data_IF_910683411934
#
_entry.id   IF_910683411934
#
_cell.length_a   1.000
_cell.length_b   1.000
_cell.length_c   1.000
_cell.angle_alpha   90.00
_cell.angle_beta   90.00
_cell.angle_gamma   90.00
#
_symmetry.space_group_name_H-M   'P 1'
#
loop_
_entity.id
_entity.type
_entity.pdbx_description
1 polymer ?
#
# COMPACT_ATOMS: atom_id res chain seq x y z
N UNK A 1 68.58 -16.07 -37.90
CA UNK A 1 67.83 -15.87 -38.49
C UNK A 1 66.32 -16.18 -37.98
N UNK A 2 66.38 -16.36 -37.04
CA UNK A 2 65.43 -15.10 -36.10
C UNK A 2 64.33 -14.83 -36.75
N UNK A 3 63.44 -15.53 -36.09
CA UNK A 3 61.78 -15.32 -36.18
C UNK A 3 61.85 -14.69 -34.58
N UNK A 4 61.00 -13.69 -34.31
CA UNK A 4 60.54 -13.29 -33.06
C UNK A 4 58.99 -13.15 -33.08
N UNK A 5 58.64 -14.20 -31.95
CA UNK A 5 57.32 -14.15 -31.47
C UNK A 5 57.04 -13.64 -30.18
N UNK A 6 55.59 -12.86 -30.60
CA UNK A 6 55.33 -11.39 -29.79
C UNK A 6 53.55 -12.16 -29.44
N UNK A 7 53.89 -12.41 -28.00
CA UNK A 7 52.84 -13.03 -27.12
C UNK A 7 51.83 -11.38 -26.76
N UNK A 8 50.89 -11.65 -27.12
CA UNK A 8 49.80 -10.49 -26.60
C UNK A 8 48.92 -11.49 -25.68
N UNK A 9 49.22 -10.99 -24.79
CA UNK A 9 48.33 -11.61 -23.36
C UNK A 9 47.06 -10.49 -23.21
N UNK A 10 45.70 -11.15 -23.43
CA UNK A 10 44.67 -10.53 -23.53
C UNK A 10 44.25 -10.64 -22.05
N UNK A 11 44.10 -9.39 -21.37
CA UNK A 11 43.60 -8.93 -20.23
C UNK A 11 42.33 -9.26 -20.14
N UNK A 12 41.80 -9.80 -19.74
CA UNK A 12 40.31 -10.69 -19.19
C UNK A 12 40.21 -9.69 -18.32
N UNK A 13 39.41 -7.96 -18.49
CA UNK A 13 38.42 -7.57 -17.40
C UNK A 13 37.52 -8.33 -16.38
N UNK A 14 37.50 -8.75 -15.39
CA UNK A 14 36.44 -9.68 -14.78
C UNK A 14 35.71 -8.06 -14.10
N UNK A 15 34.84 -8.18 -15.01
CA UNK A 15 33.87 -7.25 -14.65
C UNK A 15 33.11 -7.43 -13.14
N UNK A 16 33.01 -7.34 -12.12
CA UNK A 16 32.80 -7.99 -10.61
C UNK A 16 31.26 -6.89 -10.66
N UNK A 17 30.23 -7.66 -11.22
CA UNK A 17 28.66 -7.59 -10.99
C UNK A 17 28.87 -7.37 -9.13
N UNK A 18 28.83 -5.61 -9.05
CA UNK A 18 28.33 -5.53 -7.57
C UNK A 18 27.09 -6.59 -7.08
N UNK A 19 27.32 -7.15 -5.52
CA UNK A 19 26.22 -7.54 -5.50
C UNK A 19 24.88 -6.57 -5.34
N UNK A 20 23.83 -7.50 -6.40
CA UNK A 20 22.72 -6.58 -6.36
C UNK A 20 22.13 -6.50 -4.34
N UNK A 21 22.16 -6.16 -3.90
CA UNK A 21 21.73 -5.61 -3.00
C UNK A 21 19.66 -6.46 -2.76
N UNK A 22 19.20 -7.09 -2.56
CA UNK A 22 17.97 -7.95 -2.07
C UNK A 22 17.17 -6.87 -2.47
N UNK A 23 15.95 -6.07 -2.49
CA UNK A 23 15.32 -5.08 -2.60
C UNK A 23 14.73 -5.57 -1.26
N UNK A 24 14.54 -4.13 -0.39
CA UNK A 24 13.39 -4.15 0.69
C UNK A 24 12.02 -4.88 0.36
N UNK A 25 11.76 -5.57 0.88
CA UNK A 25 10.03 -6.08 0.68
C UNK A 25 9.16 -4.83 0.88
N UNK A 26 7.75 -4.62 0.21
CA UNK A 26 7.15 -3.48 -0.31
C UNK A 26 6.86 -3.64 1.32
N UNK A 27 6.48 -2.24 1.50
CA UNK A 27 5.62 -2.02 2.78
C UNK A 27 3.79 -2.81 2.17
N UNK A 28 3.42 -3.46 3.54
CA UNK A 28 2.16 -3.76 3.53
C UNK A 28 1.22 -2.79 3.75
N UNK A 29 0.36 -1.84 2.68
CA UNK A 29 -0.33 -0.85 3.40
C UNK A 29 -1.81 -1.30 3.09
N UNK A 30 -2.83 -0.75 3.92
CA UNK A 30 -4.24 -0.81 3.88
C UNK A 30 -4.95 0.90 3.78
N UNK A 31 -5.52 1.20 2.75
CA UNK A 31 -5.77 2.32 2.94
C UNK A 31 -7.40 2.55 2.82
N UNK A 32 -8.01 3.48 3.62
CA UNK A 32 -8.92 3.47 4.14
C UNK A 32 -9.43 4.88 3.28
N UNK A 33 -10.90 4.72 3.18
CA UNK A 33 -11.74 4.87 1.56
C UNK A 33 -11.36 6.29 1.29
N UNK A 34 -11.20 7.32 2.41
CA UNK A 34 -11.02 8.62 2.43
C UNK A 34 -9.64 9.28 1.63
N UNK A 35 -8.79 8.13 2.26
CA UNK A 35 -7.19 8.08 1.24
C UNK A 35 -7.52 7.76 0.06
N UNK A 36 -8.48 7.41 -0.51
CA UNK A 36 -8.28 6.63 -2.25
C UNK A 36 -9.06 7.51 -2.64
N UNK A 37 -10.37 7.97 -1.65
CA UNK A 37 -10.93 9.19 -2.61
C UNK A 37 -9.82 10.10 -3.15
N UNK A 38 -8.72 10.69 -1.80
CA UNK A 38 -7.84 11.84 -2.15
C UNK A 38 -7.01 12.03 -3.46
N UNK A 39 -6.50 9.94 -3.46
CA UNK A 39 -5.49 9.71 -3.93
C UNK A 39 -6.00 9.21 -5.70
N UNK A 40 -7.13 8.86 -6.36
CA UNK A 40 -8.11 8.21 -7.17
C UNK A 40 -9.04 9.19 -7.61
N UNK A 41 -9.42 10.40 -7.34
CA UNK A 41 -10.28 11.11 -7.61
C UNK A 41 -10.04 12.48 -7.73
N UNK A 42 -9.56 12.79 -6.53
CA UNK A 42 -8.96 14.91 -6.04
C UNK A 42 -8.00 14.87 -6.96
N UNK A 43 -6.70 13.71 -7.31
CA UNK A 43 -5.82 13.94 -7.24
C UNK A 43 -4.35 14.69 -6.49
N UNK A 44 -4.95 14.78 -5.07
CA UNK A 44 -4.71 15.50 -4.44
C UNK A 44 -2.87 15.96 -3.92
N UNK A 45 -2.42 16.55 -5.12
CA UNK A 45 -0.94 17.07 -5.05
C UNK A 45 -0.43 16.64 -3.36
N UNK A 46 -0.60 17.05 -2.44
CA UNK A 46 -0.38 17.11 -1.05
C UNK A 46 -0.07 15.60 -0.72
N UNK A 47 -0.63 14.52 -1.32
CA UNK A 47 -0.37 12.81 -1.32
C UNK A 47 0.10 12.44 -2.74
N UNK A 48 0.01 13.03 -4.06
CA UNK A 48 1.03 12.69 -4.99
C UNK A 48 1.99 11.72 -4.36
N UNK A 49 3.25 12.13 -3.46
CA UNK A 49 3.89 11.17 -2.97
C UNK A 49 3.90 9.52 -2.70
N UNK A 50 2.26 9.79 -2.04
CA UNK A 50 1.82 8.34 -1.37
C UNK A 50 1.68 7.67 -2.58
N UNK A 51 0.81 7.92 -3.63
CA UNK A 51 0.48 7.40 -4.64
C UNK A 51 1.40 6.88 -5.40
N UNK A 52 3.23 7.56 -5.68
CA UNK A 52 4.02 7.90 -6.24
C UNK A 52 4.26 5.78 -5.48
N UNK A 53 4.35 5.83 -4.54
CA UNK A 53 4.84 4.45 -3.57
C UNK A 53 4.10 3.35 -3.98
N UNK A 54 2.81 3.77 -4.02
CA UNK A 54 1.73 2.54 -5.00
C UNK A 54 2.40 1.73 -6.08
N UNK A 55 2.55 3.03 -7.18
CA UNK A 55 3.12 2.89 -8.03
C UNK A 55 4.17 2.25 -8.79
N UNK A 56 5.20 2.63 -7.49
CA UNK A 56 6.09 2.04 -8.12
C UNK A 56 6.83 1.04 -6.96
N UNK A 57 5.86 0.26 -6.50
CA UNK A 57 6.05 -0.86 -6.17
C UNK A 57 6.43 -1.06 -4.59
N UNK A 58 6.71 1.00 -3.77
CA UNK A 58 7.39 1.07 -2.69
C UNK A 58 6.41 -0.04 -1.66
N UNK A 59 5.14 0.58 -2.11
CA UNK A 59 4.39 0.15 -1.24
C UNK A 59 3.20 -0.95 -1.86
N UNK A 60 2.92 -1.84 -1.25
CA UNK A 60 1.76 -2.98 -1.81
C UNK A 60 0.63 -2.36 -1.04
N UNK A 61 -0.17 -1.97 -1.93
CA UNK A 61 -1.82 -1.61 -1.09
C UNK A 61 -2.49 -2.49 -1.44
N UNK A 62 -3.49 -2.90 -0.18
CA UNK A 62 -3.95 -3.99 0.10
C UNK A 62 -5.32 -3.83 0.37
N UNK A 63 -6.15 -4.62 -0.78
CA UNK A 63 -8.52 -4.11 -0.83
C UNK A 63 -8.32 -5.70 0.04
N UNK A 64 -9.61 -6.06 0.40
CA UNK A 64 -10.55 -7.07 0.22
C UNK A 64 -12.34 -6.40 -0.88
N UNK A 65 -12.72 -7.64 -0.47
CA UNK A 65 -13.94 -7.28 -1.57
C UNK A 65 -14.90 -6.43 -0.83
N UNK A 66 -15.03 -6.41 0.86
CA UNK A 66 -15.90 -5.08 1.32
C UNK A 66 -14.93 -4.33 1.02
N UNK A 67 -13.99 -4.42 1.38
CA UNK A 67 -13.35 -2.71 1.40
C UNK A 67 -13.99 -1.51 0.06
N UNK A 68 -13.15 -2.68 -0.92
CA UNK A 68 -13.01 -2.17 -2.65
C UNK A 68 -14.60 -1.86 -2.39
N UNK A 69 -16.05 -2.56 -2.07
CA UNK A 69 -17.09 -2.17 -2.53
C UNK A 69 -17.31 -1.11 -1.47
N UNK A 70 -16.85 -0.61 -0.51
CA UNK A 70 -16.91 0.54 -0.08
C UNK A 70 -16.85 1.44 -1.03
N UNK A 71 -15.32 1.33 -1.47
CA UNK A 71 -14.93 2.69 -2.33
C UNK A 71 -15.63 2.61 -3.67
N UNK A 72 -16.15 1.77 -4.39
CA UNK A 72 -17.38 1.99 -5.34
C UNK A 72 -18.83 2.50 -4.83
N UNK A 73 -18.78 2.37 -3.48
CA UNK A 73 -20.24 2.98 -2.69
C UNK A 73 -20.17 4.35 -2.81
N UNK A 74 -19.21 4.62 -2.52
CA UNK A 74 -18.67 6.26 -2.26
C UNK A 74 -18.30 6.82 -3.06
N UNK A 75 -17.96 6.22 -4.43
CA UNK A 75 -17.54 7.00 -5.53
C UNK A 75 -18.96 7.35 -6.11
N UNK A 76 -19.90 6.31 -6.35
CA UNK A 76 -21.51 6.68 -6.77
C UNK A 76 -22.18 8.03 -5.70
N UNK A 77 -21.61 8.37 -4.59
CA UNK A 77 -22.41 9.57 -3.97
C UNK A 77 -22.26 11.27 -4.41
N UNK A 78 -23.23 11.66 -4.44
CA UNK A 78 -24.16 13.08 -4.80
C UNK A 78 -23.02 14.05 -5.04
N UNK A 79 -22.45 14.05 -3.84
CA UNK A 79 -21.31 15.42 -2.81
C UNK A 79 -20.39 15.01 -4.03
N UNK A 80 -19.83 14.08 -4.72
CA UNK A 80 -18.45 13.62 -5.63
C UNK A 80 -18.57 14.01 -7.00
N UNK A 81 -20.22 14.65 -7.49
CA UNK A 81 -20.54 14.71 -9.01
C UNK A 81 -19.98 14.16 -10.01
N UNK A 82 -19.38 12.95 -9.59
CA UNK A 82 -18.39 12.18 -10.81
C UNK A 82 -19.38 11.12 -11.95
N UNK A 83 -18.92 11.70 -13.04
CA UNK A 83 -19.53 10.68 -14.08
C UNK A 83 -19.51 9.04 -13.69
N UNK A 84 -20.46 8.54 -14.51
CA UNK A 84 -19.29 7.40 -14.66
C UNK A 84 -18.67 6.77 -15.16
N UNK A 85 -17.98 7.24 -15.75
CA UNK A 85 -16.52 7.19 -16.33
C UNK A 85 -15.63 7.05 -15.67
N UNK A 86 -15.57 8.42 -14.77
CA UNK A 86 -14.71 9.04 -13.62
C UNK A 86 -14.73 7.66 -12.64
N UNK A 87 -15.85 7.34 -12.41
CA UNK A 87 -16.15 6.38 -11.37
C UNK A 87 -14.93 5.22 -11.22
N UNK A 88 -15.83 4.51 -12.72
CA UNK A 88 -14.77 3.41 -13.42
C UNK A 88 -13.38 3.52 -13.50
N UNK A 89 -13.47 4.69 -14.07
CA UNK A 89 -11.32 4.74 -13.96
C UNK A 89 -10.83 4.93 -12.93
N UNK A 90 -11.24 5.50 -11.60
CA UNK A 90 -10.83 5.21 -10.44
C UNK A 90 -10.83 4.18 -9.83
N UNK A 91 -11.97 3.32 -9.94
CA UNK A 91 -12.01 2.05 -9.68
C UNK A 91 -11.05 0.87 -10.30
N UNK A 92 -11.04 1.28 -11.61
CA UNK A 92 -9.95 0.71 -12.78
C UNK A 92 -8.50 0.77 -12.36
N UNK A 93 -8.08 1.57 -11.88
CA UNK A 93 -6.76 2.24 -11.71
C UNK A 93 -6.57 1.67 -10.44
N UNK A 94 -7.35 1.95 -9.34
CA UNK A 94 -7.17 1.06 -7.92
C UNK A 94 -6.69 -0.28 -8.20
N UNK A 95 -7.88 -1.02 -8.49
CA UNK A 95 -7.86 -2.32 -9.13
C UNK A 95 -6.64 -2.90 -9.37
N UNK A 96 -6.40 -2.37 -10.64
CA UNK A 96 -4.65 -2.56 -11.32
C UNK A 96 -3.35 -2.37 -9.98
N UNK A 97 -3.44 -1.47 -9.62
CA UNK A 97 -2.69 -1.56 -8.07
C UNK A 97 -2.23 -1.99 -7.10
N UNK A 98 -3.69 -2.35 -6.53
CA UNK A 98 -4.12 -3.36 -5.32
C UNK A 98 -3.84 -4.77 -5.61
N UNK A 99 -3.42 -5.31 -4.27
CA UNK A 99 -3.38 -6.29 -3.89
C UNK A 99 -4.76 -6.91 -3.37
N UNK A 100 -5.19 -7.68 -3.85
CA UNK A 100 -6.39 -8.26 -3.20
C UNK A 100 -6.36 -9.36 -2.35
N UNK A 101 -6.54 -9.16 -0.95
CA UNK A 101 -6.31 -10.15 -0.15
C UNK A 101 -7.28 -11.08 -0.04
N UNK A 102 -6.78 -12.55 -0.16
CA UNK A 102 -7.74 -13.77 0.15
C UNK A 102 -7.64 -13.84 1.61
N UNK A 103 -8.86 -13.35 2.13
CA UNK A 103 -8.67 -13.57 3.82
C UNK A 103 -9.54 -14.84 4.33
N UNK A 104 -8.48 -15.81 4.12
CA UNK A 104 -8.50 -17.34 4.68
C UNK A 104 -8.68 -16.71 6.69
N UNK A 105 -9.20 -16.41 7.27
CA UNK A 105 -9.38 -16.15 8.54
C UNK A 105 -8.52 -17.33 9.47
N UNK A 106 -6.77 -16.86 9.89
CA UNK A 106 -7.04 -17.80 10.83
C UNK A 106 -7.76 -18.60 11.99
N UNK A 107 -8.08 -20.08 12.57
CA UNK A 107 -8.91 -20.21 13.21
C UNK A 107 -8.76 -19.50 14.56
N UNK A 108 -7.84 -18.57 15.10
CA UNK A 108 -8.44 -17.67 16.40
C UNK A 108 -7.48 -16.78 16.08
N UNK A 109 -8.45 -15.35 15.25
CA UNK A 109 -7.80 -14.38 14.93
C UNK A 109 -7.02 -13.21 16.20
N UNK A 110 -6.33 -12.40 16.12
CA UNK A 110 -5.57 -11.59 17.28
C UNK A 110 -7.19 -10.69 17.55
N UNK A 111 -7.84 -10.39 18.99
CA UNK A 111 -8.28 -9.76 19.34
C UNK A 111 -8.07 -8.35 18.81
N UNK A 112 -9.47 -7.30 18.23
CA UNK A 112 -9.42 -5.85 17.63
C UNK A 112 -9.56 -5.25 18.44
N UNK A 113 -9.40 -3.75 18.79
CA UNK A 113 -10.45 -2.90 19.26
C UNK A 113 -11.71 -2.70 18.58
N UNK A 114 -12.19 -2.55 18.82
CA UNK A 114 -13.70 -2.36 18.43
C UNK A 114 -13.75 -0.44 18.19
N UNK A 115 -13.69 -0.32 16.63
CA UNK A 115 -14.12 1.24 16.48
C UNK A 115 -15.34 1.60 16.59
N UNK A 116 -15.65 3.04 16.87
CA UNK A 116 -16.58 4.06 17.14
C UNK A 116 -18.02 3.32 16.13
N UNK A 117 -17.20 3.58 14.71
CA UNK A 117 -17.80 3.66 13.26
C UNK A 117 -17.48 1.90 13.23
N UNK A 118 -18.90 1.25 12.68
CA UNK A 118 -18.73 -0.19 12.94
C UNK A 118 -18.41 -0.32 11.21
N UNK A 119 -18.84 0.59 10.14
CA UNK A 119 -18.21 0.26 8.22
C UNK A 119 -16.81 0.54 8.48
N UNK A 120 -16.10 1.26 9.69
CA UNK A 120 -14.81 1.27 9.43
C UNK A 120 -13.95 -0.29 10.26
N UNK A 121 -14.52 -0.63 11.27
CA UNK A 121 -14.13 -2.09 11.56
C UNK A 121 -13.33 -2.90 10.94
N UNK A 122 -14.18 -3.41 9.20
CA UNK A 122 -13.37 -3.76 8.30
C UNK A 122 -11.80 -3.25 7.57
N UNK A 123 -11.84 -2.21 7.95
CA UNK A 123 -10.17 -2.11 7.79
C UNK A 123 -9.51 -2.29 9.00
N UNK A 124 -9.60 -2.52 10.01
CA UNK A 124 -8.88 -2.97 11.01
C UNK A 124 -8.57 -4.23 11.11
N UNK A 125 -9.84 -4.96 10.73
CA UNK A 125 -9.88 -6.69 9.97
C UNK A 125 -8.96 -6.60 9.05
N UNK A 126 -8.76 -6.03 8.14
CA UNK A 126 -8.34 -6.58 6.70
C UNK A 126 -6.74 -6.27 6.96
N UNK A 127 -6.27 -4.94 8.12
CA UNK A 127 -5.24 -5.03 8.48
C UNK A 127 -4.42 -5.65 9.10
N UNK A 128 -5.41 -6.82 9.73
CA UNK A 128 -4.58 -7.41 10.61
C UNK A 128 -4.52 -9.06 10.16
N UNK A 129 -5.76 -9.46 8.88
CA UNK A 129 -6.02 -10.54 8.32
C UNK A 129 -4.74 -10.44 7.11
N UNK A 130 -4.37 -9.61 6.77
CA UNK A 130 -3.22 -9.65 5.05
C UNK A 130 -2.43 -9.35 6.28
N UNK A 131 -2.28 -8.85 7.63
CA UNK A 131 -0.70 -8.77 7.96
C UNK A 131 0.05 -7.62 6.98
N UNK A 132 -1.04 -6.62 7.41
CA UNK A 132 -0.44 -5.26 7.09
C UNK A 132 0.42 -4.58 7.82
N UNK A 133 1.63 -3.35 7.51
CA UNK A 133 2.65 -2.98 8.34
C UNK A 133 1.64 -1.68 8.87
N UNK A 134 0.61 -0.97 7.92
CA UNK A 134 0.10 -0.29 8.02
C UNK A 134 -0.88 0.40 7.63
N UNK A 135 -2.36 0.67 8.24
CA UNK A 135 -3.31 1.33 8.30
C UNK A 135 -3.52 3.15 8.02
N UNK A 136 -3.55 3.31 6.57
CA UNK A 136 -3.60 5.22 6.38
C UNK A 136 -4.87 5.26 6.31
N UNK A 137 -5.32 6.66 7.34
CA UNK A 137 -6.39 7.00 7.64
C UNK A 137 -6.56 8.53 7.79
N UNK A 138 -7.49 9.17 7.13
CA UNK A 138 -7.82 10.35 8.05
C UNK A 138 -8.58 10.78 9.00
N UNK A 139 -9.71 9.38 9.05
CA UNK A 139 -10.71 8.99 10.09
C UNK A 139 -10.15 9.44 11.47
N UNK A 140 -10.88 10.40 12.45
CA UNK A 140 -10.71 10.34 13.89
C UNK A 140 -11.18 9.18 14.56
N UNK A 141 -12.24 8.31 14.07
CA UNK A 141 -12.64 7.09 14.60
C UNK A 141 -11.28 5.88 15.11
N UNK A 142 -10.49 6.17 13.84
CA UNK A 142 -9.57 4.99 13.44
C UNK A 142 -8.30 5.72 14.34
N UNK A 143 -7.92 6.32 13.73
CA UNK A 143 -6.89 7.36 14.37
C UNK A 143 -6.68 7.43 15.84
N UNK A 144 -7.88 7.84 16.72
CA UNK A 144 -7.91 7.05 18.52
C UNK A 144 -7.70 5.61 18.53
N UNK A 145 -7.59 5.14 17.85
CA UNK A 145 -7.47 3.53 18.20
C UNK A 145 -5.73 2.80 18.11
N UNK A 146 -5.31 4.04 17.29
CA UNK A 146 -3.50 4.15 17.09
C UNK A 146 -2.58 3.90 18.31
N UNK A 147 -3.35 4.23 19.57
CA UNK A 147 -2.66 4.06 20.94
C UNK A 147 -2.93 2.66 21.51
N UNK A 148 -3.97 2.27 21.15
CA UNK A 148 -4.70 0.88 22.04
C UNK A 148 -3.38 -0.30 21.99
N UNK A 149 -3.64 -0.98 23.02
CA UNK A 149 -2.17 -1.95 23.22
C UNK A 149 -2.63 -3.31 22.50
N UNK A 150 -3.43 -3.54 22.00
CA UNK A 150 -4.66 -4.57 21.28
C UNK A 150 -3.60 -4.31 19.86
N UNK A 151 -2.82 -3.06 19.16
CA UNK A 151 -2.57 -3.23 17.97
C UNK A 151 -1.32 -3.08 17.74
N UNK A 152 -0.76 -3.63 19.20
CA UNK A 152 0.90 -3.38 19.32
C UNK A 152 1.53 -4.44 18.67
N UNK A 153 2.59 -4.35 17.88
CA UNK A 153 2.86 -6.32 16.85
C UNK A 153 1.83 -6.04 16.12
N UNK A 154 0.46 -5.74 16.07
CA UNK A 154 -0.15 -6.11 14.73
C UNK A 154 0.43 -5.20 13.62
N UNK A 155 -0.16 -4.21 13.75
CA UNK A 155 -0.08 -2.53 12.31
C UNK A 155 -0.20 -1.50 13.23
N UNK A 156 0.25 -0.37 12.42
CA UNK A 156 0.16 0.78 12.89
C UNK A 156 -1.16 1.72 11.78
N UNK A 157 -1.36 2.44 12.90
CA UNK A 157 -2.70 3.32 12.22
C UNK A 157 -2.07 5.03 12.16
N UNK A 158 -2.07 5.32 10.96
CA UNK A 158 -1.11 6.85 10.39
C UNK A 158 -2.16 7.60 9.75
N UNK A 159 -1.72 8.42 9.73
CA UNK A 159 -2.55 9.68 8.79
C UNK A 159 -1.63 9.84 7.49
N UNK A 160 -2.01 9.76 6.55
CA UNK A 160 -1.06 10.35 5.14
C UNK A 160 0.29 10.95 5.61
N UNK A 161 -0.07 11.95 6.31
CA UNK A 161 1.19 13.06 6.19
C UNK A 161 2.18 12.27 6.91
N UNK A 162 2.17 11.42 8.36
CA UNK A 162 2.57 10.44 9.37
C UNK A 162 3.14 9.29 8.14
N UNK A 163 2.70 8.54 7.27
CA UNK A 163 3.16 7.40 6.92
C UNK A 163 4.14 8.02 5.55
N UNK A 164 4.03 9.76 4.96
CA UNK A 164 5.17 9.88 4.13
C UNK A 164 6.27 10.05 4.74
N UNK A 165 6.12 10.43 5.90
CA UNK A 165 7.37 10.83 6.50
C UNK A 165 8.39 9.36 7.68
N UNK A 166 7.27 8.47 7.55
CA UNK A 166 7.80 7.04 8.38
C UNK A 166 8.52 6.43 7.51
N UNK A 167 9.60 5.63 7.85
CA UNK A 167 11.22 4.77 7.23
C UNK A 167 10.65 3.39 7.55
#
# INVERSE_FOLDING_TARGET
MTGGLTDRTTGAELQGSAPVLPAAAPRRVVLDTNVLVSLYVFADSRFAPLRARVESGEWQAITNAACFDEFRRVLGYPLFALSEEEQQNALTTYGAEATCADTTLPAAPAALPRCTDRDDQKFLELARDAAADWLVTADKALLRLARRDRLRGLFRILTPEKALTER
#
